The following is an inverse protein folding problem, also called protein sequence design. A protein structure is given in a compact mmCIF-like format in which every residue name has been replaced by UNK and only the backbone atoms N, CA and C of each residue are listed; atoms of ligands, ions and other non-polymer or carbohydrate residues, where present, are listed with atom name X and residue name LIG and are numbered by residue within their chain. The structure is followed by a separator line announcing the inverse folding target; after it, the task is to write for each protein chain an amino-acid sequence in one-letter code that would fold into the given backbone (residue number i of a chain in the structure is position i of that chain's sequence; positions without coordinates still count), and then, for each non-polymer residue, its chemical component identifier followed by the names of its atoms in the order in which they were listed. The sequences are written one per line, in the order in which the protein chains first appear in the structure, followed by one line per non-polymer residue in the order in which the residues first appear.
data_IF_983912118078
#
_entry.id   IF_983912118078
#
_cell.length_a   1.000
_cell.length_b   1.000
_cell.length_c   1.000
_cell.angle_alpha   90.00
_cell.angle_beta   90.00
_cell.angle_gamma   90.00
#
_symmetry.space_group_name_H-M   'P 1'
#
loop_
_entity.id
_entity.type
_entity.pdbx_description
1 polymer ?
#
# COMPACT_ATOMS: atom_id res chain seq x y z
N UNK A 1 5.34 -22.83 -63.81
CA UNK A 1 6.80 -22.52 -62.77
C UNK A 1 6.41 -20.84 -62.77
N UNK A 2 5.78 -19.80 -61.60
CA UNK A 2 6.86 -19.88 -60.62
C UNK A 2 5.52 -19.06 -59.59
N UNK A 3 6.87 -19.03 -58.26
CA UNK A 3 5.54 -19.12 -56.85
C UNK A 3 5.39 -17.66 -56.68
N UNK A 4 4.11 -17.49 -55.70
CA UNK A 4 4.16 -16.79 -54.74
C UNK A 4 3.36 -17.14 -53.77
N UNK A 5 3.95 -17.06 -52.66
CA UNK A 5 4.30 -16.92 -51.25
C UNK A 5 1.99 -16.13 -50.29
N UNK A 6 1.73 -17.44 -49.87
CA UNK A 6 2.20 -18.46 -48.41
C UNK A 6 2.54 -16.71 -47.75
N UNK A 7 1.94 -15.80 -47.52
CA UNK A 7 1.81 -15.01 -46.08
C UNK A 7 0.80 -13.93 -46.18
N UNK A 8 -0.26 -14.62 -45.51
CA UNK A 8 -1.50 -13.44 -44.84
C UNK A 8 -2.39 -14.80 -44.19
N UNK A 9 -2.02 -14.98 -43.29
CA UNK A 9 -2.58 -15.43 -42.03
C UNK A 9 -3.40 -14.11 -41.70
N UNK A 10 -5.07 -14.06 -42.60
CA UNK A 10 -6.59 -13.46 -41.86
C UNK A 10 -6.03 -13.18 -40.58
N UNK A 11 -4.60 -12.03 -39.87
CA UNK A 11 -4.83 -11.52 -38.81
C UNK A 11 -6.15 -10.82 -38.17
N UNK A 12 -7.82 -11.10 -39.01
CA UNK A 12 -8.54 -10.71 -38.33
C UNK A 12 -9.27 -11.71 -36.47
N UNK A 13 -8.42 -11.65 -36.28
CA UNK A 13 -8.55 -11.52 -34.51
C UNK A 13 -8.75 -9.87 -34.54
N UNK A 14 -9.40 -9.27 -34.83
CA UNK A 14 -10.26 -8.31 -34.14
C UNK A 14 -10.62 -8.27 -32.81
N UNK A 15 -10.20 -7.66 -32.18
CA UNK A 15 -10.23 -6.76 -30.82
C UNK A 15 -12.04 -7.59 -30.35
N UNK A 16 -11.71 -9.13 -29.86
CA UNK A 16 -12.69 -9.02 -28.45
C UNK A 16 -12.12 -8.36 -27.32
N UNK A 17 -12.60 -7.18 -27.33
CA UNK A 17 -12.41 -6.28 -25.78
C UNK A 17 -12.35 -7.52 -24.36
N UNK A 18 -11.43 -8.04 -24.02
CA UNK A 18 -11.57 -9.14 -22.78
C UNK A 18 -11.85 -7.78 -21.41
N UNK A 19 -12.72 -7.23 -21.34
CA UNK A 19 -13.42 -7.09 -19.93
C UNK A 19 -13.53 -7.92 -19.11
N UNK A 20 -11.66 -8.44 -18.69
CA UNK A 20 -12.01 -9.24 -17.36
C UNK A 20 -11.63 -8.23 -16.54
N UNK A 21 -11.13 -7.34 -16.31
CA UNK A 21 -10.60 -6.30 -15.77
C UNK A 21 -11.52 -6.00 -13.96
N UNK A 22 -12.78 -6.11 -13.78
CA UNK A 22 -13.25 -6.65 -12.84
C UNK A 22 -14.03 -7.23 -12.53
N UNK A 23 -13.35 -7.91 -11.37
CA UNK A 23 -14.04 -9.54 -11.21
C UNK A 23 -15.10 -9.35 -10.06
N UNK A 24 -16.16 -10.25 -10.55
CA UNK A 24 -17.47 -9.73 -9.59
C UNK A 24 -17.33 -10.01 -8.69
N UNK A 25 -17.88 -9.07 -6.98
CA UNK A 25 -17.61 -9.07 -6.00
C UNK A 25 -17.81 -10.26 -5.34
N UNK A 26 -18.60 -10.93 -5.87
CA UNK A 26 -18.77 -12.35 -5.57
C UNK A 26 -17.99 -13.20 -5.47
N UNK A 27 -17.15 -13.67 -6.68
CA UNK A 27 -15.98 -14.37 -7.18
C UNK A 27 -14.81 -13.90 -6.02
N UNK A 28 -14.55 -12.43 -5.98
CA UNK A 28 -13.79 -11.99 -4.70
C UNK A 28 -13.49 -12.60 -3.79
N UNK A 29 -14.75 -11.91 -3.15
CA UNK A 29 -15.75 -12.69 -1.76
C UNK A 29 -15.10 -14.36 -1.62
N UNK A 30 -15.85 -15.29 -2.55
CA UNK A 30 -15.44 -16.43 -2.37
C UNK A 30 -13.86 -16.92 -2.15
N UNK A 31 -13.38 -16.35 -3.27
CA UNK A 31 -12.07 -16.19 -3.68
C UNK A 31 -11.11 -16.32 -1.97
N UNK A 32 -11.53 -14.90 -1.31
CA UNK A 32 -10.86 -14.25 -0.65
C UNK A 32 -11.28 -15.78 1.13
N UNK A 33 -12.43 -16.03 0.95
CA UNK A 33 -13.18 -16.85 1.71
C UNK A 33 -12.04 -17.91 1.59
N UNK A 34 -12.13 -18.90 0.56
CA UNK A 34 -10.92 -19.92 0.35
C UNK A 34 -10.28 -19.70 0.91
N UNK A 35 -9.12 -18.65 0.60
CA UNK A 35 -8.02 -18.37 1.38
C UNK A 35 -8.21 -18.12 2.55
N UNK A 36 -8.95 -18.06 3.25
CA UNK A 36 -8.88 -17.68 4.68
C UNK A 36 -9.93 -19.31 5.48
N UNK A 37 -9.97 -19.93 4.86
CA UNK A 37 -10.32 -21.23 4.96
C UNK A 37 -8.95 -22.23 5.09
N UNK A 38 -8.21 -21.99 4.27
CA UNK A 38 -7.04 -22.91 4.03
C UNK A 38 -6.03 -22.30 4.68
N UNK A 39 -6.04 -20.93 5.43
CA UNK A 39 -5.14 -20.44 6.39
C UNK A 39 -5.35 -20.76 7.68
N UNK A 40 -6.84 -20.62 8.21
CA UNK A 40 -7.52 -20.95 9.49
C UNK A 40 -8.14 -21.63 9.89
N UNK A 41 -8.89 -22.59 8.88
CA UNK A 41 -9.28 -24.27 9.09
C UNK A 41 -11.07 -23.38 9.62
N UNK A 42 -11.15 -22.80 8.73
CA UNK A 42 -12.53 -21.73 9.06
C UNK A 42 -13.94 -23.29 8.90
N UNK A 43 -14.46 -23.05 9.84
CA UNK A 43 -16.18 -24.08 9.69
C UNK A 43 -16.82 -23.37 8.63
N UNK A 44 -18.04 -24.22 8.67
CA UNK A 44 -18.73 -23.85 7.23
C UNK A 44 -19.89 -22.38 7.82
N UNK A 45 -20.06 -22.40 9.24
CA UNK A 45 -20.81 -21.10 9.37
C UNK A 45 -20.11 -20.30 9.24
N UNK A 46 -18.50 -20.32 10.05
CA UNK A 46 -17.85 -19.09 9.67
C UNK A 46 -16.95 -18.51 8.12
N UNK A 47 -17.44 -19.69 7.34
CA UNK A 47 -17.25 -19.23 6.18
C UNK A 47 -18.36 -18.43 5.36
N UNK A 48 -19.63 -18.80 5.89
CA UNK A 48 -20.76 -17.88 5.59
C UNK A 48 -20.73 -16.87 5.80
N UNK A 49 -20.79 -16.94 7.53
CA UNK A 49 -20.60 -14.84 7.74
C UNK A 49 -19.26 -14.28 7.12
N UNK A 50 -18.18 -14.53 7.28
CA UNK A 50 -16.98 -13.92 6.52
C UNK A 50 -17.43 -13.91 5.19
N UNK A 51 -17.90 -14.59 3.93
CA UNK A 51 -19.13 -14.57 2.80
C UNK A 51 -19.36 -13.24 2.57
N UNK A 52 -20.21 -13.17 3.80
CA UNK A 52 -21.31 -11.97 3.56
C UNK A 52 -20.63 -10.64 3.92
N UNK A 53 -19.66 -10.88 4.52
CA UNK A 53 -18.68 -9.25 4.98
C UNK A 53 -18.02 -9.10 4.00
N UNK A 54 -17.07 -10.34 3.20
CA UNK A 54 -16.24 -9.61 2.28
C UNK A 54 -16.60 -9.28 0.64
N UNK A 55 -17.89 -10.00 0.73
CA UNK A 55 -19.03 -9.44 -0.31
C UNK A 55 -19.60 -7.76 -0.61
N UNK A 56 -19.93 -7.55 0.85
CA UNK A 56 -20.23 -6.19 1.23
C UNK A 56 -18.77 -5.45 0.77
N UNK A 57 -17.73 -6.04 1.78
CA UNK A 57 -16.50 -4.91 1.17
C UNK A 57 -16.05 -4.82 0.14
N UNK A 58 -16.37 -5.79 -0.67
CA UNK A 58 -15.88 -5.52 -2.11
C UNK A 58 -17.32 -5.29 -3.15
N UNK A 59 -17.83 -5.17 -2.58
CA UNK A 59 -19.10 -3.84 -3.30
C UNK A 59 -19.13 -2.71 -2.86
N UNK A 60 -18.67 -2.56 -1.55
CA UNK A 60 -18.18 -0.88 -1.13
C UNK A 60 -17.03 -0.34 -1.51
N UNK A 61 -15.85 -1.04 -1.81
CA UNK A 61 -14.71 -1.00 -2.62
C UNK A 61 -15.14 -1.00 -4.04
N UNK A 62 -16.05 -1.32 -4.79
CA UNK A 62 -16.30 -0.84 -6.17
C UNK A 62 -17.14 0.12 -6.34
N UNK A 63 -17.99 0.31 -5.33
CA UNK A 63 -18.90 2.04 -5.06
C UNK A 63 -17.76 2.78 -4.88
N UNK A 64 -16.84 2.90 -3.95
CA UNK A 64 -15.94 3.89 -3.81
C UNK A 64 -14.91 4.44 -5.34
N UNK A 65 -15.07 3.22 -5.89
CA UNK A 65 -13.55 3.65 -7.15
C UNK A 65 -14.84 4.20 -8.33
N UNK A 66 -16.33 3.73 -8.01
CA UNK A 66 -17.10 4.19 -9.69
C UNK A 66 -17.33 5.59 -8.77
N UNK A 67 -17.41 6.40 -7.86
CA UNK A 67 -17.61 7.49 -7.25
C UNK A 67 -16.54 8.54 -7.94
N UNK A 68 -16.60 9.13 -9.37
CA UNK A 68 -15.79 10.34 -9.50
C UNK A 68 -16.10 11.65 -9.16
N UNK A 69 -16.25 11.39 -7.98
CA UNK A 69 -16.55 12.68 -7.10
C UNK A 69 -15.40 13.22 -6.20
N UNK A 70 -14.76 12.13 -5.79
CA UNK A 70 -13.89 12.17 -4.61
C UNK A 70 -12.75 12.06 -5.46
N UNK A 71 -11.95 13.01 -4.13
CA UNK A 71 -10.46 12.86 -4.90
C UNK A 71 -9.88 11.56 -4.58
N UNK A 72 -8.36 11.15 -5.27
CA UNK A 72 -8.02 10.13 -5.18
C UNK A 72 -7.56 9.77 -3.85
N UNK A 73 -6.77 11.08 -2.79
CA UNK A 73 -7.00 10.65 -1.06
C UNK A 73 -8.36 10.13 -0.51
N UNK A 74 -8.58 10.94 -1.20
CA UNK A 74 -10.31 10.55 -0.35
C UNK A 74 -10.75 9.57 -0.46
N UNK A 75 -10.54 8.69 -1.76
CA UNK A 75 -10.73 7.32 -1.88
C UNK A 75 -9.84 6.08 -1.21
N UNK A 76 -8.62 6.33 -1.34
CA UNK A 76 -7.45 5.81 -0.63
C UNK A 76 -7.68 5.91 1.01
N UNK A 77 -8.16 6.67 1.51
CA UNK A 77 -8.58 6.89 3.11
C UNK A 77 -9.46 5.88 3.54
N UNK A 78 -10.98 6.14 2.68
CA UNK A 78 -12.38 5.51 2.97
C UNK A 78 -12.20 4.38 2.85
N UNK A 79 -10.73 3.73 1.25
CA UNK A 79 -10.29 2.27 1.30
C UNK A 79 -9.98 1.85 2.66
N UNK A 80 -9.17 2.07 3.20
CA UNK A 80 -8.33 2.45 4.19
C UNK A 80 -9.19 1.86 5.59
N UNK A 81 -10.03 2.83 5.61
CA UNK A 81 -11.15 2.21 6.97
C UNK A 81 -12.08 1.19 6.71
N UNK A 82 -12.23 1.48 5.10
CA UNK A 82 -13.22 0.16 5.05
C UNK A 82 -12.77 -1.40 5.45
N UNK A 83 -11.55 -1.18 5.21
CA UNK A 83 -10.24 -2.27 5.22
C UNK A 83 -10.46 -2.46 6.73
N UNK A 84 -10.13 -2.12 7.30
CA UNK A 84 -9.69 -1.92 8.82
C UNK A 84 -11.21 -2.39 9.45
N UNK A 85 -12.59 -1.76 9.49
CA UNK A 85 -14.13 -1.70 9.65
C UNK A 85 -13.93 -3.37 9.32
N UNK A 86 -13.98 -3.97 8.05
CA UNK A 86 -13.84 -5.43 7.80
C UNK A 86 -13.21 -6.24 8.56
N UNK A 87 -11.97 -5.86 8.55
CA UNK A 87 -11.13 -6.84 9.21
C UNK A 87 -11.36 -7.08 10.61
N UNK A 88 -11.69 -5.83 11.63
CA UNK A 88 -12.52 -6.55 12.77
C UNK A 88 -13.72 -7.08 12.80
N UNK A 89 -14.89 -6.84 11.67
CA UNK A 89 -16.12 -7.36 11.43
C UNK A 89 -15.86 -9.39 11.54
N UNK A 90 -14.56 -9.42 10.43
CA UNK A 90 -14.12 -10.86 10.31
C UNK A 90 -13.42 -11.62 11.56
N UNK A 91 -12.91 -10.83 12.56
CA UNK A 91 -12.16 -11.31 13.73
C UNK A 91 -13.19 -11.79 14.63
N UNK A 92 -14.28 -11.06 14.68
CA UNK A 92 -15.75 -10.93 15.41
C UNK A 92 -16.04 -12.30 15.49
N UNK A 93 -16.04 -13.00 13.95
CA UNK A 93 -16.34 -14.61 13.69
C UNK A 93 -15.05 -15.24 14.15
N UNK A 94 -14.20 -15.22 14.32
CA UNK A 94 -13.21 -16.09 14.57
C UNK A 94 -13.07 -16.83 15.96
N UNK A 95 -12.66 -17.92 16.25
CA UNK A 95 -11.58 -18.34 17.52
C UNK A 95 -10.83 -17.59 18.07
N UNK A 96 -10.49 -17.45 19.28
CA UNK A 96 -9.11 -17.00 19.99
C UNK A 96 -8.04 -17.17 19.14
N UNK A 97 -8.06 -18.55 18.68
CA UNK A 97 -6.57 -18.96 18.27
C UNK A 97 -6.73 -18.84 16.64
N UNK A 98 -7.77 -18.68 15.69
CA UNK A 98 -7.97 -17.64 14.50
C UNK A 98 -7.76 -17.11 14.30
N UNK A 99 -7.88 -15.82 15.32
CA UNK A 99 -7.73 -14.21 15.51
C UNK A 99 -6.13 -14.39 15.19
N UNK A 100 -5.81 -14.99 16.34
CA UNK A 100 -3.70 -15.07 16.18
C UNK A 100 -3.33 -14.74 14.78
N UNK A 101 -3.85 -16.32 14.29
CA UNK A 101 -3.36 -16.67 13.10
C UNK A 101 -3.70 -14.89 11.75
N UNK A 102 -5.23 -14.62 12.26
CA UNK A 102 -5.37 -13.64 10.82
C UNK A 102 -4.73 -12.80 11.27
N UNK A 103 -4.43 -12.18 12.38
CA UNK A 103 -3.51 -10.62 12.77
C UNK A 103 -1.89 -11.48 12.32
N UNK A 104 -1.66 -12.12 11.72
CA UNK A 104 -0.24 -12.27 11.16
C UNK A 104 -0.37 -12.59 9.45
N UNK A 105 -1.95 -12.65 9.05
CA UNK A 105 -2.21 -12.83 7.88
C UNK A 105 -2.23 -11.14 7.58
N UNK A 106 -2.61 -10.33 8.80
CA UNK A 106 -2.95 -8.87 8.65
C UNK A 106 -1.88 -8.00 8.13
N UNK A 107 -0.33 -8.36 8.97
CA UNK A 107 0.19 -7.77 9.45
C UNK A 107 1.54 -8.02 8.01
N UNK A 108 0.66 -9.31 7.24
CA UNK A 108 1.73 -9.59 5.72
C UNK A 108 1.07 -8.83 4.78
N UNK A 109 -0.12 -8.43 4.88
CA UNK A 109 -0.88 -7.41 3.76
C UNK A 109 0.18 -6.38 3.20
N UNK A 110 0.53 -6.34 1.72
CA UNK A 110 1.26 -4.78 1.48
C UNK A 110 -0.11 -4.04 1.94
N UNK A 111 0.72 -2.93 2.87
CA UNK A 111 -0.38 -1.86 2.94
C UNK A 111 -0.78 -1.21 1.43
N UNK A 112 -1.94 -0.84 1.55
CA UNK A 112 -2.47 -0.07 0.45
C UNK A 112 -1.88 1.34 1.22
N UNK A 113 -0.95 2.09 0.43
CA UNK A 113 -0.28 3.42 0.18
C UNK A 113 -1.49 4.20 0.60
N UNK A 114 -2.05 4.38 2.09
CA UNK A 114 -2.51 5.67 2.25
C UNK A 114 -1.81 6.71 2.32
N UNK A 115 -1.86 7.73 1.36
CA UNK A 115 -0.49 8.92 1.68
C UNK A 115 -0.63 9.12 3.00
N UNK A 116 0.44 8.69 3.78
CA UNK A 116 0.81 8.99 5.20
C UNK A 116 -0.27 9.70 5.69
N UNK A 117 -0.31 9.77 7.05
CA UNK A 117 -0.98 11.07 8.21
C UNK A 117 0.47 11.91 8.24
N UNK A 118 0.06 13.00 7.97
CA UNK A 118 0.93 14.28 7.85
C UNK A 118 1.61 14.61 9.67
N UNK A 119 2.32 13.08 9.61
CA UNK A 119 3.74 13.68 10.96
C UNK A 119 4.59 14.56 10.08
N UNK A 120 5.21 15.33 10.78
CA UNK A 120 6.04 16.18 10.03
C UNK A 120 7.27 15.28 10.12
N UNK A 121 7.85 15.34 8.78
CA UNK A 121 9.07 14.53 8.17
C UNK A 121 10.16 15.61 8.16
N UNK A 122 10.97 15.41 9.59
CA UNK A 122 12.28 15.60 9.52
C UNK A 122 12.97 15.69 8.22
N UNK A 123 13.97 16.75 7.33
CA UNK A 123 14.35 16.63 6.28
C UNK A 123 15.21 15.08 6.39
N UNK A 124 15.54 14.53 4.85
CA UNK A 124 16.81 13.68 5.15
C UNK A 124 17.84 13.53 5.64
N UNK A 125 18.11 13.13 6.69
CA UNK A 125 19.72 13.18 6.68
C UNK A 125 20.26 12.28 5.50
N UNK A 126 21.48 13.34 5.15
CA UNK A 126 22.74 13.39 4.09
C UNK A 126 23.37 11.34 4.39
N UNK A 127 23.74 11.31 3.44
CA UNK A 127 24.49 9.79 3.90
C UNK A 127 25.57 10.28 3.90
N UNK A 128 26.46 9.95 4.99
CA UNK A 128 27.84 9.97 5.65
C UNK A 128 28.86 9.39 4.81
N UNK A 129 29.57 10.32 4.45
CA UNK A 129 30.72 10.14 4.00
C UNK A 129 31.98 9.50 4.84
N UNK A 130 32.63 8.14 4.16
CA UNK A 130 33.56 7.87 5.53
C UNK A 130 34.72 8.61 5.88
N UNK A 131 34.93 8.76 6.77
CA UNK A 131 35.82 9.69 7.75
C UNK A 131 37.21 8.99 7.15
N UNK A 132 37.96 9.96 6.29
CA UNK A 132 39.56 10.08 6.57
C UNK A 132 40.15 10.65 7.99
N UNK A 133 41.24 9.49 8.09
CA UNK A 133 41.68 9.60 9.38
C UNK A 133 42.17 10.66 9.36
N UNK A 134 41.97 11.86 10.61
CA UNK A 134 42.61 12.96 11.18
C UNK A 134 44.43 12.57 11.71
N UNK A 135 45.39 13.39 10.97
CA UNK A 135 46.36 13.35 11.19
C UNK A 135 46.83 15.19 12.20
N UNK A 136 47.29 14.86 13.47
CA UNK A 136 47.02 15.23 14.69
C UNK A 136 48.06 16.88 14.70
N UNK A 137 47.02 17.79 15.29
CA UNK A 137 47.31 18.96 16.04
C UNK A 137 48.93 19.76 15.54
N UNK A 138 49.03 20.74 15.09
CA UNK A 138 49.81 22.34 16.14
C UNK A 138 48.77 23.32 16.53
N UNK A 139 49.14 23.92 17.38
CA UNK A 139 48.77 24.78 18.16
C UNK A 139 49.21 26.08 18.41
N UNK A 140 48.31 26.84 18.90
CA UNK A 140 48.60 28.43 18.92
C UNK A 140 48.18 29.56 18.09
N UNK A 141 46.99 30.73 18.29
CA UNK A 141 47.18 31.79 18.98
C UNK A 141 46.30 32.83 19.15
N UNK A 142 46.11 33.58 20.38
CA UNK A 142 44.97 34.38 20.78
C UNK A 142 44.75 35.71 19.76
N UNK A 143 43.93 35.80 18.91
CA UNK A 143 43.37 36.73 18.37
C UNK A 143 43.41 38.25 19.81
N UNK A 144 44.14 39.05 19.23
CA UNK A 144 44.01 40.36 19.87
C UNK A 144 43.09 41.09 19.67
N UNK A 145 42.25 41.81 20.58
CA UNK A 145 40.73 42.59 19.88
C UNK A 145 41.52 44.18 19.63
N UNK A 146 41.51 44.83 18.83
CA UNK A 146 41.47 46.37 17.93
C UNK A 146 40.99 46.84 19.59
N UNK A 147 41.92 48.10 19.48
CA UNK A 147 41.44 49.23 20.42
C UNK A 147 40.39 49.98 20.00
N UNK A 148 39.26 50.03 20.32
CA UNK A 148 38.24 51.39 20.15
C UNK A 148 39.01 52.62 20.31
N UNK A 149 39.21 53.39 18.77
CA UNK A 149 39.26 54.91 19.56
C UNK A 149 37.95 55.51 19.68
N UNK A 150 37.84 56.74 20.70
CA UNK A 150 36.94 57.37 20.93
C UNK A 150 36.99 58.65 19.91
N UNK A 151 35.57 59.38 20.90
CA UNK A 151 35.40 60.58 19.77
C UNK A 151 35.61 61.83 20.51
N UNK A 152 35.67 62.55 19.58
CA UNK A 152 35.87 64.50 19.92
C UNK A 152 36.48 64.86 18.37
N UNK A 153 36.21 66.39 18.48
CA UNK A 153 35.48 67.38 18.94
C UNK A 153 34.90 67.83 18.14
#
# INVERSE_FOLDING_TARGET
MKKLFLTGISLLFALTLTFAQDANPEDKAKEKVTKLTEKLTLTDEQQTSIYDIVLEHAKAKQALKADASQSPEAVAEAKGRLQETTDAQIKEQLSDEQKTLYDRIIAERPREETPAPATPVTPPTQPQEPMEPQQPEQPMEPQQPEPQQPMGE
#
